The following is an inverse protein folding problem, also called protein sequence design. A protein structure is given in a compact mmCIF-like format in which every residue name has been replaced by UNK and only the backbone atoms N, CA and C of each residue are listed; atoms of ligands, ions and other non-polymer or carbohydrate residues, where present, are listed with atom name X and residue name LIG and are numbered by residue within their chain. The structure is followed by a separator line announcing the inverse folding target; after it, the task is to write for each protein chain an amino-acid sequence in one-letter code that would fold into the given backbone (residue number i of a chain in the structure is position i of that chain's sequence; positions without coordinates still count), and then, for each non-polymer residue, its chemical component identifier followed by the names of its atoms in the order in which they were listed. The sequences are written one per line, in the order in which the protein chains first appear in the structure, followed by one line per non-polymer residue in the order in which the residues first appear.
data_IF_572565308830
#
_entry.id   IF_572565308830
#
_cell.length_a   1.000
_cell.length_b   1.000
_cell.length_c   1.000
_cell.angle_alpha   90.00
_cell.angle_beta   90.00
_cell.angle_gamma   90.00
#
_symmetry.space_group_name_H-M   'P 1'
#
loop_
_entity.id
_entity.type
_entity.pdbx_description
1 polymer ?
#
# COMPACT_ATOMS: atom_id res chain seq x y z
N UNK A 1 37.86 12.68 5.78
CA UNK A 1 37.41 11.68 5.21
C UNK A 1 36.06 11.38 4.16
N UNK A 2 35.97 12.53 2.75
CA UNK A 2 34.81 13.30 3.30
C UNK A 2 34.41 13.30 1.69
N UNK A 3 34.78 12.70 0.60
CA UNK A 3 34.35 12.86 -0.65
C UNK A 3 34.22 11.68 -1.37
N UNK A 4 34.50 10.39 -0.96
CA UNK A 4 34.33 8.96 -1.50
C UNK A 4 33.29 7.68 -1.09
N UNK A 5 32.34 8.21 -0.18
CA UNK A 5 31.31 7.59 -0.01
C UNK A 5 29.94 8.04 -0.82
N UNK A 6 30.08 9.49 -1.19
CA UNK A 6 28.79 9.53 -2.26
C UNK A 6 29.10 9.22 -3.89
N UNK A 7 28.29 7.90 -3.46
CA UNK A 7 27.64 7.36 -5.51
C UNK A 7 27.34 5.92 -4.96
N UNK A 8 27.42 5.25 -4.07
CA UNK A 8 27.18 4.15 -4.31
C UNK A 8 25.32 4.54 -3.00
N UNK A 9 24.65 3.62 -4.33
CA UNK A 9 22.80 3.42 -3.65
C UNK A 9 21.93 4.76 -4.10
N UNK A 10 22.66 5.81 -5.08
CA UNK A 10 21.98 6.95 -5.52
C UNK A 10 20.37 6.61 -5.79
N UNK A 11 20.48 5.19 -6.84
CA UNK A 11 19.16 4.52 -7.36
C UNK A 11 18.42 4.06 -6.57
N UNK A 12 18.94 3.25 -5.30
CA UNK A 12 18.42 2.46 -4.06
C UNK A 12 17.39 4.02 -3.51
N UNK A 13 18.09 5.06 -2.95
CA UNK A 13 17.97 6.16 -2.47
C UNK A 13 16.88 6.68 -2.83
N UNK A 14 16.62 6.86 -4.03
CA UNK A 14 15.46 7.50 -4.90
C UNK A 14 14.36 6.19 -5.16
N UNK A 15 14.62 5.22 -5.05
CA UNK A 15 13.34 4.02 -5.33
C UNK A 15 12.91 4.04 -3.77
N UNK A 16 13.73 4.07 -2.76
CA UNK A 16 13.09 3.77 -1.14
C UNK A 16 12.19 5.62 -1.25
N UNK A 17 12.69 6.52 -1.36
CA UNK A 17 11.86 7.79 -1.35
C UNK A 17 10.49 7.45 -2.17
N UNK A 18 10.53 6.67 -3.29
CA UNK A 18 9.33 6.80 -4.16
C UNK A 18 8.59 5.74 -3.41
N UNK A 19 9.00 4.72 -2.83
CA UNK A 19 8.13 3.89 -2.43
C UNK A 19 7.51 4.23 -0.57
N UNK A 20 8.50 4.99 -0.02
CA UNK A 20 8.17 5.76 1.10
C UNK A 20 6.38 6.59 0.71
N UNK A 21 6.90 7.49 -0.41
CA UNK A 21 5.43 7.89 -1.38
C UNK A 21 4.41 7.17 -2.04
N UNK A 22 4.71 6.33 -2.32
CA UNK A 22 3.58 5.29 -1.98
C UNK A 22 2.92 4.47 -1.19
N UNK A 23 3.63 4.40 0.03
CA UNK A 23 2.95 3.65 1.29
C UNK A 23 2.33 5.10 2.06
N UNK A 24 2.61 6.23 1.94
CA UNK A 24 2.12 6.84 2.54
C UNK A 24 0.59 7.65 1.61
N UNK A 25 0.46 7.19 0.76
CA UNK A 25 -0.32 7.22 -0.48
C UNK A 25 -1.42 6.25 -0.13
N UNK A 26 -1.38 5.08 -0.19
CA UNK A 26 -1.63 3.73 0.23
C UNK A 26 -2.67 3.68 1.48
N UNK A 27 -1.78 4.14 2.99
CA UNK A 27 -2.29 4.67 4.19
C UNK A 27 -3.39 5.93 4.38
N UNK A 28 -3.04 7.06 3.31
CA UNK A 28 -3.91 7.83 3.31
C UNK A 28 -5.17 7.62 2.63
N UNK A 29 -5.32 6.80 1.80
CA UNK A 29 -6.43 6.30 0.84
C UNK A 29 -7.22 4.98 1.40
N UNK A 30 -5.91 4.18 2.22
CA UNK A 30 -7.15 3.26 3.27
C UNK A 30 -7.74 3.78 3.98
N UNK A 31 -7.27 4.60 5.01
CA UNK A 31 -7.38 5.60 5.75
C UNK A 31 -9.28 6.25 5.42
N UNK A 32 -9.30 6.52 4.07
CA UNK A 32 -10.30 7.31 3.42
C UNK A 32 -11.15 6.41 3.63
N UNK A 33 -10.88 5.05 2.67
CA UNK A 33 -11.97 4.27 2.04
C UNK A 33 -12.48 3.58 3.80
N UNK A 34 -11.72 3.21 4.78
CA UNK A 34 -12.06 2.75 6.29
C UNK A 34 -13.32 3.66 6.83
N UNK A 35 -13.18 4.99 6.82
CA UNK A 35 -14.14 5.65 7.06
C UNK A 35 -15.29 5.69 5.87
N UNK A 36 -15.26 5.95 5.31
CA UNK A 36 -16.34 5.77 3.79
C UNK A 36 -17.26 4.38 4.24
N UNK A 37 -16.31 3.07 4.40
CA UNK A 37 -16.97 1.82 4.56
C UNK A 37 -18.19 2.18 6.01
N UNK A 38 -17.10 2.48 6.49
CA UNK A 38 -18.01 2.84 8.73
C UNK A 38 -19.76 3.66 7.93
N UNK A 39 -19.32 4.87 7.24
CA UNK A 39 -20.07 5.49 7.04
C UNK A 39 -21.17 4.91 6.74
N UNK A 40 -21.28 3.69 5.18
CA UNK A 40 -22.23 2.75 4.52
C UNK A 40 -22.68 2.01 5.78
N UNK A 41 -22.19 1.58 7.00
CA UNK A 41 -22.10 0.87 8.25
C UNK A 41 -21.65 -0.73 7.55
N UNK A 42 -20.94 -0.38 6.83
CA UNK A 42 -20.13 -2.26 6.54
C UNK A 42 -18.34 -2.23 7.28
N UNK A 43 -18.78 -2.16 8.58
CA UNK A 43 -17.64 -2.49 9.65
C UNK A 43 -17.16 -3.51 9.31
N UNK A 44 -17.28 -4.59 9.23
CA UNK A 44 -16.10 -5.78 8.81
C UNK A 44 -15.13 -5.58 7.58
N UNK A 45 -15.94 -4.61 6.29
CA UNK A 45 -14.75 -4.11 5.65
C UNK A 45 -14.32 -2.78 6.20
N UNK A 46 -14.50 -2.13 6.37
CA UNK A 46 -13.94 -1.13 7.79
C UNK A 46 -12.61 -1.40 8.59
N UNK A 47 -13.14 -2.53 8.93
CA UNK A 47 -11.73 -3.08 9.80
C UNK A 47 -10.96 -3.58 9.11
N UNK A 48 -11.14 -4.38 8.14
CA UNK A 48 -9.99 -4.74 7.44
C UNK A 48 -9.45 -3.96 6.43
N UNK A 49 -9.58 -2.39 5.96
CA UNK A 49 -9.02 -1.25 5.34
C UNK A 49 -8.88 -0.67 6.93
N UNK A 50 -9.00 -0.61 8.14
CA UNK A 50 -8.03 0.36 9.21
C UNK A 50 -7.04 -1.10 9.41
N UNK A 51 -6.84 -2.15 9.22
CA UNK A 51 -5.70 -3.37 8.71
C UNK A 51 -4.89 -3.11 8.35
N UNK A 52 -4.79 -2.48 6.67
CA UNK A 52 -4.36 -2.31 5.93
C UNK A 52 -3.24 -1.11 6.12
N UNK A 53 -4.43 -0.04 6.56
CA UNK A 53 -3.63 0.96 7.19
C UNK A 53 -2.28 0.71 8.44
N UNK A 54 -2.52 -0.35 8.92
CA UNK A 54 -1.61 -0.53 9.67
C UNK A 54 -0.10 -1.15 9.17
N UNK A 55 -0.48 -2.03 8.40
CA UNK A 55 0.59 -2.69 7.32
C UNK A 55 0.97 -1.37 6.81
N UNK A 56 0.56 -0.77 5.92
CA UNK A 56 1.47 0.30 4.79
C UNK A 56 2.06 1.30 5.67
N UNK A 57 1.90 1.39 6.72
CA UNK A 57 2.56 2.10 8.14
C UNK A 57 3.73 1.87 8.68
N UNK A 58 3.83 0.29 8.40
CA UNK A 58 5.18 -0.98 8.79
C UNK A 58 5.66 -0.75 7.54
N UNK A 59 5.34 -0.60 6.79
CA UNK A 59 6.14 -0.13 5.37
C UNK A 59 6.80 0.65 5.21
N UNK A 60 6.29 1.78 5.32
CA UNK A 60 6.84 3.42 5.43
C UNK A 60 7.79 3.47 6.17
N UNK A 61 7.23 2.51 7.65
CA UNK A 61 8.47 2.76 8.55
C UNK A 61 9.79 2.21 8.17
N UNK A 62 9.78 1.20 7.65
CA UNK A 62 11.04 0.59 6.98
C UNK A 62 11.57 0.75 5.84
N UNK A 63 10.67 1.61 4.90
CA UNK A 63 11.51 2.78 4.22
C UNK A 63 12.14 3.68 5.09
N UNK A 64 11.84 4.48 5.69
CA UNK A 64 12.05 5.20 6.29
C UNK A 64 13.79 5.00 6.95
N UNK A 65 13.54 3.90 7.92
CA UNK A 65 15.05 3.16 7.95
C UNK A 65 15.80 2.86 7.53
N UNK A 66 15.40 2.70 6.19
CA UNK A 66 16.06 2.04 5.54
C UNK A 66 17.34 3.88 4.50
N UNK A 67 16.52 4.52 4.81
CA UNK A 67 16.73 5.87 4.13
C UNK A 67 17.96 5.83 4.75
N UNK A 68 17.59 6.45 6.20
CA UNK A 68 18.35 6.96 7.15
C UNK A 68 19.78 5.73 7.10
N UNK A 69 19.84 4.75 7.26
CA UNK A 69 20.42 3.43 6.80
C UNK A 69 21.42 4.09 6.18
N UNK A 70 20.94 4.16 5.16
CA UNK A 70 21.96 4.91 3.92
C UNK A 70 22.18 6.27 3.82
N UNK A 71 22.56 6.75 5.22
CA UNK A 71 22.41 8.38 5.26
C UNK A 71 21.68 9.25 4.35
N UNK A 72 20.38 8.26 3.97
CA UNK A 72 19.74 9.53 3.32
C UNK A 72 18.65 10.56 4.19
N UNK A 73 18.47 11.35 3.66
CA UNK A 73 17.41 12.22 4.54
C UNK A 73 15.75 12.34 3.71
N UNK A 74 14.96 11.44 4.43
CA UNK A 74 13.35 11.08 4.38
C UNK A 74 12.44 12.29 4.62
N UNK A 75 11.86 12.67 2.98
CA UNK A 75 10.44 13.15 2.70
C UNK A 75 9.65 12.39 3.09
N UNK A 76 8.37 12.77 4.46
CA UNK A 76 7.29 12.15 4.55
C UNK A 76 6.16 13.12 4.13
N UNK A 77 6.06 12.41 2.64
CA UNK A 77 4.87 13.24 2.01
C UNK A 77 4.45 12.50 0.76
N UNK A 78 2.98 12.09 0.37
CA UNK A 78 2.47 11.29 -0.10
C UNK A 78 2.67 11.90 -1.40
N UNK A 79 2.70 10.99 -2.43
CA UNK A 79 2.70 11.21 -3.92
C UNK A 79 1.59 11.71 -4.78
N UNK A 80 0.50 11.47 -3.91
CA UNK A 80 -1.35 12.12 -4.41
C UNK A 80 -1.80 12.14 -3.49
N UNK A 81 -3.08 12.78 -3.75
CA UNK A 81 -4.16 13.14 -2.30
C UNK A 81 -5.36 12.04 -2.71
N UNK A 82 -5.55 11.44 -1.42
CA UNK A 82 -6.77 10.56 -1.48
C UNK A 82 -7.84 10.68 -2.10
N UNK A 83 -8.78 9.90 -2.43
CA UNK A 83 -9.96 10.35 -3.51
C UNK A 83 -11.20 8.89 -2.62
N UNK A 84 -12.28 10.19 -2.46
CA UNK A 84 -13.38 9.23 -1.95
C UNK A 84 -14.22 8.47 -3.43
N UNK A 85 -14.50 7.14 -2.96
CA UNK A 85 -14.71 6.44 -4.07
C UNK A 85 -16.72 6.08 -3.38
N UNK A 86 -17.48 5.94 -4.84
CA UNK A 86 -18.71 6.28 -4.56
C UNK A 86 -19.42 5.02 -4.69
N UNK A 87 -18.75 3.44 -5.07
CA UNK A 87 -19.03 1.78 -4.70
C UNK A 87 -17.87 1.58 -4.19
N UNK A 88 -18.91 0.25 -3.33
CA UNK A 88 -17.35 -1.07 -3.34
C UNK A 88 -16.74 -0.98 -5.00
N UNK A 89 -17.11 -1.48 -5.90
CA UNK A 89 -16.56 -1.55 -7.36
C UNK A 89 -15.82 -0.75 -7.58
N UNK A 90 -15.74 0.68 -7.51
CA UNK A 90 -15.10 1.55 -7.83
C UNK A 90 -13.97 2.12 -6.51
N UNK A 91 -14.28 1.65 -5.60
CA UNK A 91 -13.31 1.27 -4.61
C UNK A 91 -12.01 0.32 -4.50
N UNK A 92 -13.05 -0.96 -4.45
CA UNK A 92 -11.17 -1.70 -4.78
C UNK A 92 -10.96 -1.76 -6.25
N UNK A 93 -11.58 -1.17 -7.30
CA UNK A 93 -10.90 -1.14 -8.22
C UNK A 93 -9.64 0.24 -8.12
N UNK A 94 -9.68 0.88 -7.64
CA UNK A 94 -8.98 2.24 -6.82
C UNK A 94 -7.75 1.53 -6.47
N UNK A 95 -8.36 1.01 -5.55
CA UNK A 95 -6.90 0.24 -4.67
C UNK A 95 -6.14 -1.05 -5.35
N UNK A 96 -7.09 -1.52 -5.88
CA UNK A 96 -6.14 -2.63 -7.08
C UNK A 96 -4.80 -1.58 -7.79
N UNK A 97 -5.50 -1.48 -8.52
CA UNK A 97 -4.72 -0.20 -9.23
C UNK A 97 -3.63 0.39 -8.56
N UNK A 98 -3.45 0.74 -7.40
CA UNK A 98 -2.15 1.09 -6.41
C UNK A 98 -1.76 -0.14 -6.49
N UNK A 99 -1.78 -0.99 -5.90
CA UNK A 99 -1.14 -2.50 -5.41
C UNK A 99 -0.61 -3.30 -6.80
N UNK A 100 -1.35 -2.99 -7.76
CA UNK A 100 -0.81 -3.72 -9.27
C UNK A 100 1.02 -2.66 -9.93
N UNK A 101 -0.02 -1.36 -9.37
CA UNK A 101 1.48 -0.11 -9.57
C UNK A 101 2.80 -0.78 -8.51
N UNK A 102 2.57 -0.76 -7.42
CA UNK A 102 3.60 -0.89 -6.36
C UNK A 102 4.26 -2.30 -6.29
N UNK A 103 3.60 -3.43 -6.96
CA UNK A 103 4.08 -5.06 -6.83
C UNK A 103 5.26 -4.87 -8.53
N UNK A 104 4.67 -3.85 -9.42
CA UNK A 104 5.84 -3.63 -10.55
C UNK A 104 6.89 -2.80 -10.32
N UNK A 105 6.93 -1.30 -9.67
CA UNK A 105 7.36 -1.18 -8.75
C UNK A 105 8.86 -1.57 -8.00
N UNK A 106 8.06 -2.35 -7.04
CA UNK A 106 9.14 -3.24 -6.07
C UNK A 106 9.74 -4.09 -6.73
N UNK A 107 9.46 -4.82 -7.76
CA UNK A 107 10.08 -6.01 -8.70
C UNK A 107 11.02 -5.43 -9.45
N UNK A 108 11.19 -3.83 -9.84
CA UNK A 108 11.70 -3.44 -10.49
C UNK A 108 12.78 -2.35 -9.53
N UNK A 109 12.89 -2.14 -8.31
CA UNK A 109 13.50 -1.62 -7.34
C UNK A 109 14.12 -2.53 -6.91
N UNK A 110 13.77 -3.49 -6.76
CA UNK A 110 14.54 -4.57 -5.94
C UNK A 110 15.89 -5.21 -7.12
N UNK A 111 15.93 -5.63 -8.23
CA UNK A 111 16.79 -5.51 -9.04
C UNK A 111 17.51 -4.53 -9.33
N UNK A 112 17.25 -2.84 -9.52
CA UNK A 112 18.10 -2.12 -9.17
C UNK A 112 18.72 -1.88 -7.99
N UNK A 113 18.15 -2.39 -6.72
CA UNK A 113 19.25 -2.49 -5.46
C UNK A 113 20.36 -3.94 -6.04
N UNK A 114 19.89 -4.51 -6.46
CA UNK A 114 20.53 -5.63 -5.98
C UNK A 114 21.94 -5.62 -7.19
N UNK A 115 21.69 -4.55 -8.48
CA UNK A 115 22.64 -4.35 -9.34
C UNK A 115 23.90 -3.06 -8.63
N UNK A 116 23.32 -2.60 -7.47
CA UNK A 116 24.05 -2.02 -6.65
C UNK A 116 25.09 -2.57 -5.69
N UNK A 117 24.21 -4.02 -5.47
CA UNK A 117 24.69 -4.46 -4.49
C UNK A 117 24.59 -4.40 -3.22
N UNK A 118 23.21 -3.48 -3.23
CA UNK A 118 22.56 -3.60 -1.59
C UNK A 118 21.49 -4.85 -1.69
N UNK A 119 22.10 -5.74 -1.28
CA UNK A 119 21.26 -7.44 -0.58
C UNK A 119 20.30 -6.82 0.20
N UNK A 120 20.51 -5.66 1.24
CA UNK A 120 19.76 -5.48 2.20
C UNK A 120 18.19 -4.86 1.86
N UNK A 121 18.50 -3.78 1.03
CA UNK A 121 17.48 -3.15 0.51
C UNK A 121 16.66 -4.17 -0.88
N UNK A 122 17.24 -4.72 -1.55
CA UNK A 122 16.69 -5.95 -1.36
C UNK A 122 15.65 -6.87 -1.28
N UNK A 123 15.85 -7.00 0.33
CA UNK A 123 15.29 -8.02 0.88
C UNK A 123 13.65 -6.98 1.28
N UNK A 124 14.03 -5.85 1.41
CA UNK A 124 13.03 -5.01 1.49
C UNK A 124 11.76 -4.82 0.74
N UNK A 125 12.47 -4.93 -0.50
CA UNK A 125 11.36 -4.43 -1.46
C UNK A 125 11.04 -5.83 -1.51
N UNK A 126 11.78 -6.71 -1.77
CA UNK A 126 10.72 -8.30 -1.74
C UNK A 126 9.92 -8.60 -0.68
N UNK A 127 10.11 -8.64 0.44
CA UNK A 127 9.42 -8.54 1.56
C UNK A 127 8.40 -7.76 1.10
N UNK A 128 8.25 -6.45 0.63
CA UNK A 128 6.86 -5.67 0.83
C UNK A 128 6.08 -6.17 -0.39
N UNK A 129 6.99 -6.66 -1.42
CA UNK A 129 6.11 -6.97 -2.84
C UNK A 129 5.26 -8.08 -2.65
N UNK A 130 6.12 -8.77 -1.60
CA UNK A 130 4.82 -10.32 -1.24
C UNK A 130 3.53 -9.79 -0.73
N UNK A 131 3.83 -8.98 -0.20
CA UNK A 131 2.56 -8.50 1.25
C UNK A 131 1.38 -7.68 0.21
N UNK A 132 1.98 -6.95 -1.18
CA UNK A 132 1.26 -5.93 -2.08
C UNK A 132 0.58 -7.19 -3.04
N UNK A 133 1.52 -8.27 -3.41
CA UNK A 133 0.48 -9.40 -4.00
C UNK A 133 -0.51 -10.19 -2.75
N UNK A 134 -0.43 -10.10 -1.84
CA UNK A 134 -1.27 -10.64 -0.92
C UNK A 134 -2.70 -9.61 -1.22
N UNK A 135 -2.72 -8.33 -1.01
CA UNK A 135 -3.49 -7.08 -0.89
C UNK A 135 -4.23 -7.02 -2.18
N UNK A 136 -3.26 -7.67 -3.15
CA UNK A 136 -4.15 -7.29 -4.82
C UNK A 136 -4.77 -8.89 -4.80
N UNK A 137 -4.33 -9.77 -4.49
CA UNK A 137 -5.49 -10.91 -4.89
C UNK A 137 -6.52 -10.73 -3.89
N UNK A 138 -6.33 -10.08 -2.50
CA UNK A 138 -7.68 -10.02 -1.89
C UNK A 138 -8.57 -8.96 -2.48
N UNK A 139 -8.46 -7.84 -3.14
CA UNK A 139 -9.26 -7.07 -3.96
C UNK A 139 -9.57 -7.67 -4.74
N UNK A 140 -8.62 -8.12 -6.18
CA UNK A 140 -9.81 -9.75 -7.09
C UNK A 140 -10.64 -9.91 -6.66
N UNK A 141 -10.33 -10.90 -5.42
CA UNK A 141 -11.37 -12.14 -5.25
C UNK A 141 -12.64 -11.40 -4.54
N UNK A 142 -13.11 -9.94 -4.48
CA UNK A 142 -13.92 -9.16 -3.74
C UNK A 142 -14.81 -9.07 -5.11
N UNK A 143 -13.80 -8.05 -6.22
CA UNK A 143 -14.28 -7.86 -7.49
C UNK A 143 -15.07 -8.95 -8.30
N UNK A 144 -14.60 -10.27 -8.07
CA UNK A 144 -14.72 -11.44 -8.64
C UNK A 144 -16.45 -11.77 -8.27
N UNK A 145 -16.54 -11.62 -6.45
CA UNK A 145 -17.52 -11.81 -5.63
C UNK A 145 -18.63 -10.79 -6.10
N UNK A 146 -17.98 -9.34 -6.22
CA UNK A 146 -18.91 -8.57 -6.74
C UNK A 146 -19.58 -9.09 -7.90
N UNK A 147 -18.89 -9.27 -9.19
CA UNK A 147 -18.96 -9.55 -10.20
C UNK A 147 -20.27 -10.49 -10.37
N UNK A 148 -20.10 -11.88 -9.99
CA UNK A 148 -20.53 -12.81 -9.61
C UNK A 148 -22.27 -12.80 -8.73
N UNK A 149 -21.85 -12.09 -7.91
CA UNK A 149 -23.23 -11.71 -6.90
C UNK A 149 -23.93 -10.29 -7.22
N UNK A 150 -23.38 -9.86 -7.90
CA UNK A 150 -24.10 -7.99 -7.72
C UNK A 150 -23.63 -7.12 -6.09
N UNK A 151 -23.19 -6.11 -6.65
CA UNK A 151 -23.02 -5.13 -5.35
C UNK A 151 -23.51 -5.02 -4.23
N UNK A 152 -25.31 -5.33 -4.03
CA UNK A 152 -25.93 -5.47 -3.35
C UNK A 152 -26.35 -6.94 -2.39
N UNK A 153 -26.23 -7.41 -3.29
CA UNK A 153 -26.01 -8.91 -2.46
C UNK A 153 -24.65 -8.82 -1.59
N UNK A 154 -23.56 -8.65 -2.38
CA UNK A 154 -22.13 -8.34 -1.46
C UNK A 154 -22.18 -7.46 -0.14
N UNK A 155 -23.26 -6.08 -0.28
CA UNK A 155 -23.19 -5.39 0.90
C UNK A 155 -23.78 -6.23 1.79
N UNK A 156 -24.95 -6.83 1.65
CA UNK A 156 -25.40 -7.54 2.63
C UNK A 156 -24.64 -8.72 3.38
N UNK A 157 -23.60 -9.27 2.94
CA UNK A 157 -22.74 -10.27 3.73
C UNK A 157 -21.82 -9.31 4.50
N UNK A 158 -21.71 -8.03 4.17
CA UNK A 158 -20.88 -7.55 5.07
C UNK A 158 -21.26 -6.44 6.27
N UNK A 159 -22.57 -6.21 5.62
CA UNK A 159 -23.84 -5.05 6.65
C UNK A 159 -23.48 -6.02 8.05
N UNK A 160 -23.04 -5.31 8.92
CA UNK A 160 -23.25 -5.06 10.49
C UNK A 160 -24.71 -4.99 10.80
N UNK A 161 -25.42 -5.88 11.21
CA UNK A 161 -27.40 -5.90 11.43
C UNK A 161 -27.06 -4.76 12.75
N UNK A 162 -27.70 -3.78 12.63
CA UNK A 162 -28.29 -2.89 14.05
C UNK A 162 -28.35 -3.98 14.85
N UNK A 163 -27.96 -4.40 16.27
CA UNK A 163 -28.21 -4.91 17.00
C UNK A 163 -29.11 -4.43 17.84
N UNK A 164 -29.13 -2.78 17.84
CA UNK A 164 -30.49 -1.75 18.68
C UNK A 164 -30.11 -2.04 20.21
N UNK A 165 -28.58 -1.77 20.06
CA UNK A 165 -28.44 -1.78 21.77
C UNK A 165 -28.69 0.04 22.28
#
# INVERSE_FOLDING_TARGET
MSAAKAKKNDKTLKNLQQALSMELTATHQYMLHAHVLEDWGLDRLSKKMHGEVQEELGHASQFIDRILFLDGDPEVTEAKPAKRSNSLSDMFKADLKEELASIEFYGKAAIQARDEGDVGTVHIFEEILMDEEGHADWLKRQLELIERMGEPNYILAYHSPDTGE
#
